data_IF_178081391954
#
_entry.id   IF_178081391954
#
_cell.length_a   1.000
_cell.length_b   1.000
_cell.length_c   1.000
_cell.angle_alpha   90.00
_cell.angle_beta   90.00
_cell.angle_gamma   90.00
#
_symmetry.space_group_name_H-M   'P 1'
#
loop_
_entity.id
_entity.type
_entity.pdbx_description
1 polymer ?
#
# COMPACT_ATOMS: atom_id res chain seq x y z
N UNK A 1 7.13 11.63 -5.85
CA UNK A 1 6.44 9.95 -6.25
C UNK A 1 5.53 9.51 -5.63
N UNK A 2 5.33 9.72 -4.00
CA UNK A 2 4.11 9.59 -3.62
C UNK A 2 2.78 10.03 -4.14
N UNK A 3 2.79 11.51 -4.05
CA UNK A 3 1.58 12.22 -4.70
C UNK A 3 1.43 11.44 -6.29
N UNK A 4 1.84 11.39 -7.14
CA UNK A 4 1.57 10.44 -8.61
C UNK A 4 1.10 9.20 -7.78
N UNK A 5 1.58 8.31 -7.31
CA UNK A 5 1.15 6.80 -6.57
C UNK A 5 -0.53 6.94 -5.86
N UNK A 6 -0.34 7.68 -5.11
CA UNK A 6 -2.10 8.07 -5.00
C UNK A 6 -2.94 8.38 -6.15
N UNK A 7 -2.14 9.29 -7.25
CA UNK A 7 -3.61 9.62 -7.84
C UNK A 7 -3.66 8.74 -8.78
N UNK A 8 -2.47 8.03 -9.56
CA UNK A 8 -2.55 6.75 -10.64
C UNK A 8 -3.35 5.79 -9.64
N UNK A 9 -3.36 5.79 -8.48
CA UNK A 9 -4.24 4.80 -8.24
C UNK A 9 -6.07 4.62 -7.32
N UNK A 10 -6.00 5.92 -7.63
CA UNK A 10 -7.31 6.67 -7.81
C UNK A 10 -8.42 6.19 -8.69
N UNK A 11 -8.35 5.61 -9.39
CA UNK A 11 -8.78 5.28 -10.83
C UNK A 11 -9.66 3.36 -10.45
N UNK A 12 -9.48 3.08 -9.67
CA UNK A 12 -10.06 2.08 -9.13
C UNK A 12 -11.82 2.21 -8.57
N UNK A 13 -12.49 2.02 -9.24
CA UNK A 13 -13.95 2.03 -9.32
C UNK A 13 -14.92 1.08 -8.46
N UNK A 14 -15.51 1.27 -7.64
CA UNK A 14 -16.21 0.92 -6.39
C UNK A 14 -17.52 -0.34 -7.51
N UNK A 15 -17.03 -1.85 -7.42
CA UNK A 15 -17.65 -3.22 -7.86
C UNK A 15 -19.45 -3.26 -7.20
N UNK A 16 -19.43 -2.18 -6.60
CA UNK A 16 -20.93 -1.87 -6.06
C UNK A 16 -21.46 -0.21 -6.84
N UNK A 17 -22.82 -0.91 -7.34
CA UNK A 17 -23.77 0.46 -7.35
C UNK A 17 -23.93 1.20 -6.01
N UNK A 18 -24.09 2.79 -6.49
CA UNK A 18 -23.80 3.49 -5.58
C UNK A 18 -24.52 4.49 -6.12
N UNK A 19 -25.61 5.89 -5.18
CA UNK A 19 -25.33 6.76 -5.61
C UNK A 19 -24.48 7.73 -6.22
N UNK A 20 -24.74 7.98 -6.74
CA UNK A 20 -23.63 9.69 -7.95
C UNK A 20 -24.58 10.65 -8.43
N UNK A 21 -23.52 12.20 -8.72
CA UNK A 21 -24.56 12.82 -9.46
C UNK A 21 -24.81 12.65 -10.88
N UNK A 22 -24.16 11.84 -11.61
CA UNK A 22 -23.50 11.54 -12.64
C UNK A 22 -23.24 9.50 -13.28
N UNK A 23 -24.11 9.12 -13.49
CA UNK A 23 -23.84 7.79 -13.97
C UNK A 23 -24.94 6.99 -14.77
N UNK A 24 -24.27 5.59 -14.91
CA UNK A 24 -24.83 5.29 -16.07
C UNK A 24 -26.09 4.32 -15.49
N UNK A 25 -26.49 4.36 -14.26
CA UNK A 25 -28.26 3.66 -14.54
C UNK A 25 -28.68 4.65 -13.70
N UNK A 26 -30.35 4.55 -14.27
CA UNK A 26 -31.25 5.29 -13.26
C UNK A 26 -31.24 4.94 -12.09
N UNK A 27 -31.65 5.85 -11.01
CA UNK A 27 -32.24 5.35 -9.55
C UNK A 27 -33.71 5.45 -9.27
N UNK A 28 -34.41 4.75 -10.54
CA UNK A 28 -36.04 5.17 -10.16
C UNK A 28 -36.51 4.85 -8.69
N UNK A 29 -36.02 4.19 -7.80
CA UNK A 29 -36.54 4.05 -6.70
C UNK A 29 -36.59 5.56 -5.70
N UNK A 30 -35.18 6.10 -5.92
CA UNK A 30 -34.56 7.05 -5.19
C UNK A 30 -35.13 8.53 -5.82
N UNK A 31 -35.52 8.99 -7.27
CA UNK A 31 -36.15 9.65 -8.09
C UNK A 31 -37.25 9.87 -7.80
N UNK A 32 -38.31 8.31 -7.94
CA UNK A 32 -39.93 8.92 -7.37
C UNK A 32 -39.66 9.17 -6.03
N UNK A 33 -38.84 8.71 -4.73
CA UNK A 33 -39.30 9.36 -3.62
C UNK A 33 -38.68 10.68 -3.23
N UNK A 34 -38.15 11.04 -3.89
CA UNK A 34 -37.73 12.26 -4.01
C UNK A 34 -39.16 13.60 -4.52
N UNK A 35 -39.29 13.34 -5.76
CA UNK A 35 -40.58 13.66 -6.47
C UNK A 35 -41.84 13.36 -6.01
N UNK A 36 -41.68 12.76 -4.44
CA UNK A 36 -43.19 12.83 -3.48
C UNK A 36 -42.99 14.59 -3.04
N UNK A 37 -41.67 14.99 -2.57
CA UNK A 37 -42.04 16.05 -1.89
C UNK A 37 -42.14 17.77 -3.43
N UNK A 38 -42.00 17.49 -4.56
CA UNK A 38 -42.00 17.85 -5.23
C UNK A 38 -43.80 17.66 -6.09
N UNK A 39 -44.92 17.11 -5.48
CA UNK A 39 -46.19 16.73 -6.02
C UNK A 39 -46.05 15.79 -6.93
N UNK A 40 -45.35 14.89 -7.29
CA UNK A 40 -44.62 14.29 -8.13
C UNK A 40 -43.86 14.02 -9.42
N UNK A 41 -43.43 15.91 -9.48
CA UNK A 41 -42.78 15.95 -10.55
C UNK A 41 -40.79 15.74 -10.41
N UNK A 42 -40.31 14.56 -11.15
CA UNK A 42 -39.33 14.55 -11.01
C UNK A 42 -38.16 16.40 -11.64
N UNK A 43 -37.89 16.95 -10.72
CA UNK A 43 -37.10 18.03 -10.62
C UNK A 43 -35.99 17.67 -10.49
N UNK A 44 -35.13 16.89 -9.99
CA UNK A 44 -33.88 16.07 -9.96
C UNK A 44 -33.89 14.50 -9.81
N UNK A 45 -33.18 14.14 -10.83
CA UNK A 45 -33.32 12.70 -11.45
C UNK A 45 -31.79 12.11 -11.05
N UNK A 46 -32.12 10.99 -9.62
CA UNK A 46 -30.93 10.30 -9.08
C UNK A 46 -30.44 8.87 -10.21
N UNK A 47 -28.89 8.80 -9.51
CA UNK A 47 -28.23 8.06 -10.52
C UNK A 47 -27.47 7.09 -9.90
N UNK A 48 -26.76 5.67 -10.20
CA UNK A 48 -26.38 5.15 -9.82
C UNK A 48 -24.85 4.91 -10.65
N UNK A 49 -24.14 4.58 -9.91
CA UNK A 49 -22.53 4.73 -10.96
C UNK A 49 -21.65 3.76 -10.10
N UNK A 50 -20.67 3.22 -10.57
CA UNK A 50 -19.59 3.04 -9.78
C UNK A 50 -18.35 4.36 -9.13
N UNK A 51 -18.30 4.60 -8.16
CA UNK A 51 -17.53 6.06 -7.94
C UNK A 51 -16.12 5.64 -7.55
N UNK A 52 -15.46 6.19 -8.11
CA UNK A 52 -13.67 6.04 -7.44
C UNK A 52 -13.44 5.74 -6.38
N UNK A 53 -13.23 4.57 -5.84
CA UNK A 53 -12.14 3.96 -4.83
C UNK A 53 -10.99 4.89 -4.12
N UNK A 54 -10.72 5.46 -2.58
CA UNK A 54 -9.77 5.73 -2.69
C UNK A 54 -9.00 4.37 -2.31
N UNK A 55 -7.83 4.46 -2.22
CA UNK A 55 -6.87 3.15 -2.19
C UNK A 55 -6.32 3.51 -0.71
N UNK A 56 -6.32 2.16 -0.02
CA UNK A 56 -5.40 2.26 1.28
C UNK A 56 -4.26 1.78 0.69
N UNK A 57 -2.85 2.33 2.37
CA UNK A 57 -1.86 1.74 1.73
C UNK A 57 -1.31 0.67 2.94
N UNK A 58 -0.93 0.03 2.87
CA UNK A 58 0.33 -0.63 4.21
C UNK A 58 1.27 -0.79 3.85
N UNK A 59 2.37 -0.17 4.27
CA UNK A 59 3.90 0.11 3.92
C UNK A 59 4.58 -0.94 4.95
N UNK A 60 5.48 -1.28 4.21
CA UNK A 60 6.38 -1.93 5.34
C UNK A 60 8.15 -1.72 4.73
N UNK A 61 8.41 -1.19 5.76
CA UNK A 61 10.03 -0.64 5.71
C UNK A 61 10.54 -1.49 6.61
N UNK A 62 12.17 -2.11 5.73
CA UNK A 62 12.85 -2.55 6.51
C UNK A 62 13.85 -1.88 6.89
N UNK A 63 14.12 -2.21 8.29
CA UNK A 63 14.85 -1.41 9.26
C UNK A 63 16.51 -2.44 9.53
N UNK A 64 16.65 -2.97 8.40
CA UNK A 64 18.29 -3.65 8.52
C UNK A 64 19.22 -3.17 8.44
N UNK A 65 20.36 -3.39 8.93
CA UNK A 65 21.54 -2.76 8.30
C UNK A 65 21.83 -2.55 7.11
N UNK A 66 21.45 -3.77 6.10
CA UNK A 66 22.03 -3.31 4.93
C UNK A 66 21.05 -2.07 4.31
N UNK A 67 19.88 -2.15 4.52
CA UNK A 67 19.01 -0.83 4.16
C UNK A 67 18.97 0.07 5.00
N UNK A 68 20.23 0.87 6.64
CA UNK A 68 20.62 1.77 6.54
C UNK A 68 20.92 2.89 5.69
N UNK A 69 21.80 2.71 4.36
CA UNK A 69 22.19 4.12 3.26
C UNK A 69 20.65 4.42 2.91
N UNK A 70 19.35 3.01 2.81
CA UNK A 70 18.21 3.94 1.96
C UNK A 70 17.08 4.57 3.07
N UNK A 71 17.61 4.57 4.31
CA UNK A 71 16.66 4.84 5.56
C UNK A 71 16.14 6.46 5.07
N UNK A 72 16.56 7.33 5.24
CA UNK A 72 16.66 9.12 5.02
C UNK A 72 15.17 8.70 3.87
N UNK A 73 15.50 8.09 2.07
CA UNK A 73 14.70 8.36 1.14
C UNK A 73 13.42 7.46 1.35
N UNK A 74 13.20 6.33 2.32
CA UNK A 74 12.14 5.56 3.11
C UNK A 74 11.04 6.31 3.46
N UNK A 75 12.05 6.75 4.74
CA UNK A 75 11.28 7.63 5.47
C UNK A 75 10.55 8.70 4.73
N UNK A 76 11.61 9.38 3.67
CA UNK A 76 10.43 10.49 3.36
C UNK A 76 9.48 10.24 2.34
N UNK A 77 9.84 8.96 1.25
CA UNK A 77 8.98 8.21 1.25
C UNK A 77 7.24 8.25 2.29
N UNK A 78 7.78 7.61 3.03
CA UNK A 78 6.52 7.03 3.87
C UNK A 78 5.98 8.76 4.71
N UNK A 79 6.73 8.89 4.99
CA UNK A 79 6.27 10.54 5.57
C UNK A 79 5.57 11.48 4.08
N UNK A 80 5.84 11.40 2.87
CA UNK A 80 4.92 12.34 1.74
C UNK A 80 3.52 11.42 1.59
N UNK A 81 3.44 9.71 1.69
CA UNK A 81 2.73 9.19 1.71
C UNK A 81 1.20 9.26 2.49
N UNK A 82 2.27 9.58 4.46
CA UNK A 82 1.32 9.83 5.18
C UNK A 82 0.26 11.45 4.81
N UNK A 83 1.40 12.36 4.07
CA UNK A 83 0.53 13.77 4.32
C UNK A 83 -0.47 13.62 2.85
N UNK A 84 -0.62 12.54 2.02
CA UNK A 84 -1.39 12.68 0.67
C UNK A 84 -2.85 12.12 1.51
N UNK A 85 -2.50 10.72 2.25
CA UNK A 85 -3.61 10.01 2.66
C UNK A 85 -3.70 9.35 3.91
N UNK A 86 -4.80 9.83 4.32
CA UNK A 86 -4.77 9.36 6.24
C UNK A 86 -5.27 7.70 5.83
N UNK A 87 -5.79 7.21 4.65
CA UNK A 87 -5.32 5.59 4.41
C UNK A 87 -4.24 4.84 4.55
N UNK A 88 -3.16 5.66 5.00
CA UNK A 88 -1.78 4.76 4.92
C UNK A 88 -1.06 4.23 6.20
N UNK A 89 -0.60 3.09 6.32
CA UNK A 89 -0.49 2.36 7.86
C UNK A 89 0.94 1.91 7.36
N UNK A 90 1.94 2.66 8.04
CA UNK A 90 3.31 2.67 7.82
C UNK A 90 3.67 1.66 9.27
N UNK A 91 4.79 0.89 8.92
CA UNK A 91 5.64 -0.02 9.65
C UNK A 91 7.17 -0.27 9.47
N UNK A 92 7.77 -0.43 10.34
CA UNK A 92 9.06 -0.49 10.34
C UNK A 92 9.36 -2.28 10.54
N UNK A 93 10.27 -3.00 10.28
CA UNK A 93 10.24 -4.34 10.12
C UNK A 93 12.01 -4.56 10.85
N UNK A 94 12.67 -5.71 10.90
CA UNK A 94 13.65 -6.30 11.25
C UNK A 94 13.56 -7.66 11.89
N UNK A 95 13.84 -7.76 13.03
CA UNK A 95 13.34 -9.21 14.03
C UNK A 95 12.06 -8.89 14.33
N UNK A 96 11.16 -7.93 14.36
CA UNK A 96 9.85 -7.46 15.19
C UNK A 96 9.39 -6.16 14.04
N UNK A 97 8.03 -6.47 14.17
CA UNK A 97 7.17 -5.44 13.27
C UNK A 97 6.45 -4.52 14.19
N UNK A 98 6.90 -3.02 14.09
CA UNK A 98 6.20 -1.66 14.62
C UNK A 98 5.74 -0.92 13.72
N UNK A 99 4.65 -0.57 14.26
CA UNK A 99 3.81 0.63 13.87
C UNK A 99 4.39 1.64 13.63
N UNK A 100 4.85 3.07 12.87
CA UNK A 100 5.39 3.90 12.79
C UNK A 100 4.25 5.29 12.59
N UNK A 101 3.26 4.96 12.32
CA UNK A 101 1.91 5.64 10.82
C UNK A 101 2.08 7.31 12.03
N UNK A 102 2.01 7.12 13.28
CA UNK A 102 1.56 8.11 14.00
C UNK A 102 2.62 9.51 14.56
N UNK A 103 4.05 8.60 14.57
CA UNK A 103 5.28 9.08 13.98
C UNK A 103 6.04 10.07 13.37
N UNK A 104 5.41 9.05 12.00
CA UNK A 104 5.53 10.30 10.99
C UNK A 104 4.54 11.47 10.53
N UNK A 105 3.30 11.40 10.77
CA UNK A 105 2.86 12.32 10.48
C UNK A 105 2.52 13.57 11.44
N UNK A 106 3.20 13.17 12.85
CA UNK A 106 3.42 14.14 13.63
C UNK A 106 4.69 15.44 13.41
N UNK A 107 4.89 15.90 13.37
CA UNK A 107 6.29 16.45 12.25
C UNK A 107 7.18 17.08 13.63
N UNK A 108 6.81 17.70 14.64
CA UNK A 108 7.06 17.80 16.40
C UNK A 108 8.24 16.65 16.44
N UNK A 109 7.29 15.64 16.69
CA UNK A 109 8.09 14.20 16.71
C UNK A 109 9.67 13.97 16.12
N UNK A 110 8.63 14.48 14.57
CA UNK A 110 10.23 13.57 13.40
C UNK A 110 11.29 14.77 14.10
N UNK A 111 11.72 15.92 14.47
CA UNK A 111 12.81 16.04 14.51
C UNK A 111 13.68 15.77 15.70
N UNK A 112 12.59 14.93 16.66
CA UNK A 112 13.49 14.44 17.76
C UNK A 112 13.57 13.03 17.62
N UNK A 113 13.02 12.39 16.07
CA UNK A 113 12.94 11.11 15.86
C UNK A 113 14.57 11.04 15.04
N UNK A 114 15.62 11.01 15.37
CA UNK A 114 16.76 10.59 15.23
C UNK A 114 16.51 9.10 14.86
N UNK A 115 17.11 8.47 13.99
CA UNK A 115 17.51 7.19 13.57
C UNK A 115 18.10 6.33 14.65
N UNK A 116 18.25 6.74 15.87
CA UNK A 116 19.04 6.44 17.08
C UNK A 116 18.13 5.67 17.91
N UNK A 117 16.53 6.57 17.95
CA UNK A 117 15.79 5.90 18.80
C UNK A 117 14.65 4.67 18.07
N UNK A 118 15.40 4.09 16.56
CA UNK A 118 14.99 2.96 16.05
C UNK A 118 16.08 1.85 16.33
N UNK A 119 16.91 2.28 17.36
CA UNK A 119 17.88 1.62 17.49
C UNK A 119 18.00 -0.09 17.79
N UNK A 120 17.08 -0.30 18.79
CA UNK A 120 16.02 -1.56 19.03
C UNK A 120 15.93 -2.30 17.60
N UNK A 121 15.34 -1.67 16.92
CA UNK A 121 14.42 -2.04 15.42
C UNK A 121 15.49 -2.02 14.06
N UNK A 122 16.85 -1.67 14.27
CA UNK A 122 17.63 -1.40 13.42
C UNK A 122 19.01 -1.84 13.71
N UNK A 123 19.58 -3.32 12.68
CA UNK A 123 20.74 -3.52 12.99
C UNK A 123 21.10 -5.65 13.20
N UNK A 124 19.36 -5.81 13.54
CA UNK A 124 19.43 -7.26 13.67
C UNK A 124 19.32 -7.89 12.82
N UNK A 125 19.35 -9.16 12.04
CA UNK A 125 19.46 -9.86 10.79
C UNK A 125 17.86 -9.33 11.18
N UNK A 126 17.51 -9.75 9.37
CA UNK A 126 16.03 -9.53 9.25
C UNK A 126 15.13 -10.79 9.31
N UNK A 127 13.88 -10.40 9.75
CA UNK A 127 12.83 -11.83 9.60
C UNK A 127 11.74 -11.21 8.55
N UNK A 128 11.86 -11.62 7.44
CA UNK A 128 10.84 -10.89 6.53
C UNK A 128 9.36 -11.56 6.65
N UNK A 129 9.50 -12.72 6.79
CA UNK A 129 8.56 -13.25 6.86
C UNK A 129 7.42 -13.49 7.69
N UNK A 130 8.48 -13.44 9.01
CA UNK A 130 7.95 -13.35 10.72
C UNK A 130 6.94 -12.54 10.58
N UNK A 131 7.58 -11.19 10.07
CA UNK A 131 7.31 -9.47 9.93
C UNK A 131 6.34 -9.43 9.06
N UNK A 132 5.60 -9.84 8.04
CA UNK A 132 4.74 -10.34 7.70
C UNK A 132 3.59 -10.88 7.97
N UNK A 133 3.95 -12.17 8.62
CA UNK A 133 2.98 -13.06 9.14
C UNK A 133 2.44 -12.62 10.64
N UNK A 134 3.04 -11.36 11.55
CA UNK A 134 2.97 -10.54 12.35
C UNK A 134 1.82 -9.35 12.02
N UNK A 135 2.62 -9.03 10.27
CA UNK A 135 1.06 -8.11 9.82
C UNK A 135 0.19 -8.61 9.84
N UNK A 136 -0.24 -9.70 9.12
CA UNK A 136 -1.34 -10.38 8.96
C UNK A 136 -2.13 -10.83 10.38
N UNK A 137 -1.41 -11.27 11.46
CA UNK A 137 -2.16 -11.14 12.69
C UNK A 137 -3.10 -10.27 13.33
N UNK A 138 -2.08 -9.11 13.71
CA UNK A 138 -2.13 -7.81 14.37
C UNK A 138 -3.16 -6.60 13.33
N UNK A 139 -2.60 -6.85 12.15
CA UNK A 139 -3.12 -5.67 11.19
C UNK A 139 -3.92 -6.06 9.88
N UNK A 140 -4.43 -7.47 10.44
CA UNK A 140 -5.29 -8.17 9.16
C UNK A 140 -6.76 -7.29 8.20
N UNK A 141 -7.17 -6.69 9.75
CA UNK A 141 -8.22 -5.56 9.11
C UNK A 141 -8.11 -4.59 8.08
N UNK A 142 -6.94 -4.32 8.13
CA UNK A 142 -6.21 -3.11 6.76
C UNK A 142 -5.99 -3.89 5.48
N UNK A 143 -5.50 -5.25 5.40
CA UNK A 143 -5.60 -6.06 4.37
C UNK A 143 -6.95 -5.86 3.79
N UNK A 144 -7.12 -5.73 2.69
CA UNK A 144 -8.67 -5.80 1.88
C UNK A 144 -8.28 -5.12 0.44
N UNK A 145 -9.71 -6.05 -0.42
CA UNK A 145 -9.38 -5.48 -1.62
C UNK A 145 -9.09 -3.83 -2.56
N UNK A 146 -9.07 -3.09 -1.64
CA UNK A 146 -8.55 -1.70 -2.00
C UNK A 146 -7.08 -1.30 -1.37
N UNK A 147 -6.51 -2.49 -0.36
CA UNK A 147 -5.31 -2.18 -0.17
C UNK A 147 -4.42 -2.59 -0.58
N UNK A 148 -3.32 -1.53 -1.18
CA UNK A 148 -1.92 -1.73 -1.77
C UNK A 148 -0.93 -1.53 -0.53
N UNK A 149 -0.17 -3.10 -0.78
CA UNK A 149 1.34 -3.31 -0.07
C UNK A 149 2.36 -3.08 -0.83
N UNK A 150 2.91 -2.08 0.17
CA UNK A 150 4.22 -1.96 -0.55
C UNK A 150 5.44 -2.60 0.60
N UNK A 151 5.69 -3.12 0.04
CA UNK A 151 7.37 -3.87 0.89
C UNK A 151 8.65 -3.27 0.39
N UNK A 152 9.55 -2.68 1.46
CA UNK A 152 10.70 -1.70 0.75
C UNK A 152 11.55 -2.56 1.97
N UNK A 153 12.55 -2.96 0.82
CA UNK A 153 13.63 -4.17 1.39
C UNK A 153 14.62 -4.78 0.47
N UNK A 154 16.01 -5.23 0.29
CA UNK A 154 16.39 -5.58 -0.53
C UNK A 154 16.18 -7.15 -0.52
N UNK A 155 15.44 -7.84 0.20
CA UNK A 155 15.28 -8.98 0.25
C UNK A 155 15.81 -10.05 0.87
N UNK A 156 16.93 -9.71 1.72
CA UNK A 156 17.93 -10.38 2.60
C UNK A 156 17.16 -10.99 4.07
N UNK A 157 16.61 -12.07 3.95
CA UNK A 157 16.44 -12.77 4.81
C UNK A 157 16.69 -14.10 5.54
N UNK A 158 16.96 -13.58 6.93
CA UNK A 158 17.97 -15.08 7.90
C UNK A 158 16.30 -15.72 8.40
N UNK A 159 15.56 -15.64 7.90
CA UNK A 159 14.02 -16.58 8.71
C UNK A 159 13.81 -17.60 7.73
N UNK A 160 12.50 -18.19 8.18
CA UNK A 160 12.11 -19.08 7.18
C UNK A 160 11.36 -18.73 5.82
N UNK A 161 11.89 -19.06 5.14
CA UNK A 161 11.35 -19.26 3.33
C UNK A 161 9.92 -19.18 3.28
N UNK A 162 9.47 -20.79 3.68
CA UNK A 162 8.08 -21.33 3.81
C UNK A 162 7.49 -20.14 4.07
N UNK A 163 7.84 -19.39 5.16
CA UNK A 163 7.04 -18.94 6.03
C UNK A 163 6.78 -17.28 5.51
N UNK A 164 7.66 -17.04 4.97
CA UNK A 164 7.29 -16.23 4.15
C UNK A 164 6.78 -15.76 3.07
N UNK A 165 7.20 -17.09 2.55
CA UNK A 165 5.98 -17.54 0.98
C UNK A 165 4.54 -17.64 1.28
N UNK A 166 4.53 -18.55 2.45
CA UNK A 166 3.15 -18.24 3.21
C UNK A 166 2.30 -16.84 3.28
N UNK A 167 2.92 -16.28 3.98
CA UNK A 167 2.67 -14.84 4.49
C UNK A 167 2.22 -13.92 3.36
N UNK A 168 3.15 -13.95 2.37
CA UNK A 168 3.07 -12.86 1.15
C UNK A 168 2.14 -13.25 0.56
N UNK A 169 1.96 -14.18 0.19
CA UNK A 169 0.73 -15.61 -0.83
C UNK A 169 -0.66 -14.77 -0.07
N UNK A 170 -0.81 -15.30 1.59
CA UNK A 170 -1.96 -14.48 2.04
C UNK A 170 -2.24 -13.27 1.88
N UNK A 171 -1.34 -12.13 2.08
CA UNK A 171 -1.37 -10.61 1.69
C UNK A 171 -1.71 -10.64 0.36
N UNK A 172 -1.63 -11.25 -0.85
CA UNK A 172 -1.22 -10.77 -2.56
C UNK A 172 -2.95 -11.22 -1.99
N UNK A 173 -3.73 -12.47 -1.61
CA UNK A 173 -4.98 -13.10 -1.97
C UNK A 173 -6.22 -11.75 -1.36
N UNK A 174 -5.24 -11.24 -0.29
CA UNK A 174 -6.31 -10.09 0.29
C UNK A 174 -6.53 -8.91 -0.86
N UNK A 175 -5.21 -8.10 -0.98
CA UNK A 175 -5.01 -7.27 -0.79
C UNK A 175 -5.56 -6.80 -2.93
N UNK A 176 -5.24 -5.62 -3.28
CA UNK A 176 -5.43 -4.79 -4.33
C UNK A 176 -4.18 -5.15 -5.34
N UNK A 177 -3.16 -4.81 -4.56
CA UNK A 177 -1.74 -5.75 -5.14
C UNK A 177 -0.96 -5.58 -3.96
N UNK A 178 -0.04 -6.13 -4.63
CA UNK A 178 1.64 -6.19 -3.60
C UNK A 178 2.80 -5.07 -4.51
N UNK A 179 3.64 -4.41 -4.03
CA UNK A 179 4.48 -3.78 -4.84
C UNK A 179 5.81 -3.76 -3.48
N UNK A 180 6.87 -4.61 -4.40
CA UNK A 180 8.36 -4.58 -3.86
C UNK A 180 9.00 -3.57 -4.52
N UNK A 181 9.99 -2.55 -3.36
CA UNK A 181 10.89 -1.38 -4.10
C UNK A 181 12.28 -2.31 -3.30
N UNK A 182 12.89 -2.68 -4.02
CA UNK A 182 14.41 -2.80 -3.57
C UNK A 182 15.25 -2.05 -4.29
N UNK A 183 15.78 -1.14 -3.25
CA UNK A 183 17.26 -0.24 -3.68
C UNK A 183 17.79 -0.27 -5.09
N UNK A 184 17.98 -1.86 -5.15
CA UNK A 184 19.27 -2.14 -6.16
C UNK A 184 18.81 -2.35 -7.69
N UNK A 185 16.74 -2.73 -7.11
CA UNK A 185 16.28 -2.87 -8.69
C UNK A 185 16.61 -1.57 -9.83
N UNK A 186 16.92 0.02 -9.51
CA UNK A 186 18.00 0.02 -10.50
C UNK A 186 18.52 -0.20 -11.55
N UNK A 187 19.56 -0.92 -11.07
CA UNK A 187 20.76 -1.11 -11.69
C UNK A 187 20.95 -2.20 -12.89
N UNK A 188 21.18 -1.58 -13.66
CA UNK A 188 21.58 -2.64 -14.84
C UNK A 188 21.87 -4.45 -15.05
N UNK A 189 20.78 -4.70 -15.29
CA UNK A 189 21.03 -6.29 -15.08
C UNK A 189 20.76 -6.78 -13.80
N UNK A 190 20.07 -5.94 -12.62
CA UNK A 190 19.71 -6.80 -11.51
C UNK A 190 18.69 -7.84 -11.90
N UNK A 191 18.95 -9.01 -11.05
CA UNK A 191 18.53 -10.07 -11.03
C UNK A 191 17.88 -9.96 -9.36
N UNK A 192 17.07 -10.71 -9.20
CA UNK A 192 16.53 -10.62 -7.77
C UNK A 192 17.11 -12.46 -7.10
N UNK A 193 18.32 -12.04 -6.69
CA UNK A 193 19.16 -13.23 -6.29
C UNK A 193 19.12 -13.27 -4.72
N UNK A 194 18.38 -12.28 -3.94
CA UNK A 194 18.20 -12.69 -2.64
C UNK A 194 16.91 -13.75 -2.61
N UNK A 195 17.07 -14.68 -1.38
CA UNK A 195 16.10 -15.79 -1.38
C UNK A 195 15.14 -15.55 -0.83
N UNK A 196 14.85 -14.55 0.02
CA UNK A 196 13.44 -13.98 0.38
C UNK A 196 12.53 -12.74 -0.59
N UNK A 197 13.47 -12.34 -1.45
CA UNK A 197 12.94 -11.94 -2.89
C UNK A 197 12.33 -12.85 -3.84
N UNK A 198 13.49 -13.73 -4.24
CA UNK A 198 13.18 -14.91 -4.78
C UNK A 198 11.46 -15.32 -4.42
N UNK A 199 11.26 -15.73 -3.42
CA UNK A 199 10.18 -16.76 -2.93
C UNK A 199 8.64 -15.83 -2.71
N UNK A 200 8.94 -14.51 -2.57
CA UNK A 200 7.88 -13.37 -2.98
C UNK A 200 7.66 -13.49 -4.33
N UNK A 201 8.63 -12.99 -5.30
CA UNK A 201 7.83 -12.66 -7.27
C UNK A 201 6.83 -12.97 -7.27
N UNK A 202 6.77 -14.57 -6.96
CA UNK A 202 5.23 -15.06 -7.63
C UNK A 202 3.83 -14.49 -7.28
N UNK A 203 3.89 -13.71 -5.75
CA UNK A 203 2.82 -13.15 -5.10
C UNK A 203 2.91 -11.23 -5.31
N UNK A 204 3.77 -10.73 -6.27
CA UNK A 204 4.35 -9.40 -6.64
C UNK A 204 3.85 -9.33 -7.57
N UNK A 205 2.79 -8.14 -7.60
CA UNK A 205 2.21 -7.81 -8.88
C UNK A 205 3.56 -6.26 -9.24
N UNK A 206 4.04 -5.91 -8.70
CA UNK A 206 5.56 -4.92 -8.71
C UNK A 206 6.58 -5.06 -8.87
N UNK A 207 7.75 -5.43 -9.02
CA UNK A 207 8.61 -5.15 -8.61
C UNK A 207 9.65 -3.98 -9.31
N UNK A 208 10.26 -2.92 -7.97
CA UNK A 208 11.21 -1.67 -8.65
C UNK A 208 11.69 -1.21 -8.05
N UNK A 209 12.37 0.23 -8.19
CA UNK A 209 13.36 0.64 -7.27
C UNK A 209 11.98 2.26 -6.63
N UNK A 210 13.02 2.70 -5.66
CA UNK A 210 12.52 3.69 -5.21
C UNK A 210 12.30 5.11 -6.16
N UNK A 211 13.21 4.96 -6.90
CA UNK A 211 13.83 5.95 -7.72
C UNK A 211 12.63 5.94 -8.52
N UNK A 212 12.30 4.67 -9.56
CA UNK A 212 11.33 4.49 -10.46
C UNK A 212 10.09 4.32 -9.85
N UNK A 213 9.45 4.90 -9.10
CA UNK A 213 8.37 4.66 -8.48
C UNK A 213 6.98 5.41 -9.38
N UNK A 214 7.66 6.27 -10.84
CA UNK A 214 6.73 6.56 -11.55
C UNK A 214 6.25 5.55 -12.69
N UNK A 215 6.75 4.59 -12.82
CA UNK A 215 6.71 3.05 -13.63
C UNK A 215 5.39 2.66 -12.99
N UNK A 216 5.42 2.46 -11.54
CA UNK A 216 3.85 1.93 -10.78
C UNK A 216 2.77 2.36 -11.54
N UNK A 217 2.71 4.08 -12.00
CA UNK A 217 1.74 4.40 -12.23
C UNK A 217 0.88 3.48 -13.70
N UNK A 218 2.25 2.93 -14.79
CA UNK A 218 1.38 2.34 -16.08
C UNK A 218 0.86 0.70 -15.33
N UNK A 219 1.88 0.10 -14.36
CA UNK A 219 1.18 -1.60 -14.22
C UNK A 219 0.14 -1.56 -13.34
N UNK A 220 0.21 -0.98 -12.53
CA UNK A 220 -0.72 -1.03 -11.87
C UNK A 220 -2.25 -0.51 -11.87
N UNK A 221 -2.43 0.18 -12.89
CA UNK A 221 -3.50 0.51 -13.62
C UNK A 221 -4.24 -0.39 -14.71
N UNK A 222 -3.34 -1.31 -14.98
CA UNK A 222 -3.35 -2.13 -16.02
C UNK A 222 -4.46 -3.54 -15.31
N UNK A 223 -3.09 -3.92 -13.59
CA UNK A 223 -3.93 -4.90 -13.28
C UNK A 223 -5.23 -4.84 -12.42
N UNK A 224 -5.92 -2.94 -12.66
CA UNK A 224 -7.30 -2.93 -11.71
C UNK A 224 -8.18 -3.00 -13.05
N UNK A 225 -8.17 -3.30 -14.32
CA UNK A 225 -8.84 -3.25 -15.09
C UNK A 225 -9.14 -4.41 -15.91
N UNK A 226 -8.92 -5.38 -15.58
CA UNK A 226 -8.85 -6.31 -16.04
C UNK A 226 -9.42 -7.57 -15.03
#
# INVERSE_FOLDING_TARGET
CAQRLVSALRLVRSPRWRPVHDGARFDLRRTLHASLRTGGDIIEPHFLGHPPRHPSFVVLLDASRSMSEYAPRMLAFARALCRRTRRAGIFLFSTSLREVTRELRNTARMRAYRLEGLGDAWGGGTRIGASLAQCLRRHGGRLNDRTYVIVISDGLDVGEISLLRRAIGQISRRCAGVAWLNPHAAASGFVPAAGGMRAALPFVTLVSSLDELTALRTRLAVTAGA
#
